data_IF_224491058572
#
_entry.id   IF_224491058572
#
_cell.length_a   1.000
_cell.length_b   1.000
_cell.length_c   1.000
_cell.angle_alpha   90.00
_cell.angle_beta   90.00
_cell.angle_gamma   90.00
#
_symmetry.space_group_name_H-M   'P 1'
#
loop_
_entity.id
_entity.type
_entity.pdbx_description
1 polymer ?
#
# COMPACT_ATOMS: atom_id res chain seq x y z
N UNK A 1 4.03 -15.19 -37.43
CA UNK A 1 3.18 -14.10 -36.98
C UNK A 1 3.04 -14.50 -35.51
N UNK A 2 2.03 -15.39 -35.24
CA UNK A 2 1.23 -15.75 -34.40
C UNK A 2 2.55 -15.73 -33.32
N UNK A 3 3.36 -15.68 -32.94
CA UNK A 3 4.51 -16.12 -32.15
C UNK A 3 4.89 -14.66 -31.20
N UNK A 4 4.98 -13.89 -32.36
CA UNK A 4 5.58 -12.86 -32.07
C UNK A 4 4.78 -11.44 -31.19
N UNK A 5 3.63 -11.69 -32.38
CA UNK A 5 2.05 -11.38 -31.67
C UNK A 5 1.60 -11.72 -30.30
N UNK A 6 2.04 -12.97 -29.70
CA UNK A 6 1.57 -13.56 -28.50
C UNK A 6 2.82 -13.02 -27.81
N UNK A 7 4.13 -13.24 -27.69
CA UNK A 7 4.97 -12.22 -27.05
C UNK A 7 4.53 -10.20 -26.84
N UNK A 8 4.46 -10.11 -28.09
CA UNK A 8 4.36 -8.18 -27.86
C UNK A 8 2.62 -8.34 -27.04
N UNK A 9 1.89 -8.78 -27.62
CA UNK A 9 0.70 -8.73 -26.17
C UNK A 9 1.19 -9.02 -24.41
N UNK A 10 2.01 -9.87 -24.68
CA UNK A 10 2.70 -10.49 -23.02
C UNK A 10 3.22 -8.79 -22.62
N UNK A 11 4.24 -8.93 -23.14
CA UNK A 11 5.25 -7.85 -22.71
C UNK A 11 3.89 -6.51 -22.77
N UNK A 12 3.11 -6.25 -23.35
CA UNK A 12 1.93 -5.05 -23.00
C UNK A 12 1.09 -5.38 -22.10
N UNK A 13 0.65 -6.31 -21.34
CA UNK A 13 -0.09 -6.76 -20.77
C UNK A 13 0.72 -6.53 -19.29
N UNK A 14 1.81 -6.69 -19.40
CA UNK A 14 3.08 -6.81 -18.51
C UNK A 14 3.14 -5.60 -17.51
N UNK A 15 2.99 -4.22 -18.71
CA UNK A 15 3.08 -3.07 -18.19
C UNK A 15 1.73 -2.20 -18.38
N UNK A 16 0.80 -2.89 -18.49
CA UNK A 16 -0.38 -2.64 -18.30
C UNK A 16 -1.05 -2.80 -16.53
N UNK A 17 -0.35 -3.54 -16.05
CA UNK A 17 -1.32 -4.03 -15.18
C UNK A 17 -0.47 -3.37 -13.75
N UNK A 18 0.96 -3.03 -13.59
CA UNK A 18 0.94 -1.61 -12.57
C UNK A 18 0.69 -0.70 -12.81
N UNK A 19 0.27 0.04 -13.87
CA UNK A 19 -0.36 1.30 -14.02
C UNK A 19 -1.61 1.21 -13.77
N UNK A 20 -2.26 0.24 -14.03
CA UNK A 20 -3.73 -0.21 -13.63
C UNK A 20 -4.15 -0.02 -12.12
N UNK A 21 -2.89 -0.63 -11.65
CA UNK A 21 -2.59 -0.70 -10.03
C UNK A 21 -2.65 0.70 -9.62
N UNK A 22 -1.85 1.51 -9.74
CA UNK A 22 -1.66 2.51 -9.50
C UNK A 22 -2.52 3.81 -9.60
N UNK A 23 -2.84 3.59 -10.39
CA UNK A 23 -4.26 4.05 -11.24
C UNK A 23 -5.16 3.74 -10.15
N UNK A 24 -5.35 2.46 -9.80
CA UNK A 24 -6.64 1.95 -9.20
C UNK A 24 -6.38 2.59 -7.61
N UNK A 25 -5.26 2.62 -7.17
CA UNK A 25 -4.64 2.78 -6.00
C UNK A 25 -4.83 4.34 -5.69
N UNK A 26 -4.23 5.15 -6.42
CA UNK A 26 -4.94 6.86 -6.64
C UNK A 26 -6.48 7.04 -6.79
N UNK A 27 -7.18 6.26 -7.31
CA UNK A 27 -8.94 6.93 -7.43
C UNK A 27 -9.79 6.50 -6.62
N UNK A 28 -9.44 4.92 -6.05
CA UNK A 28 -10.17 4.33 -5.54
C UNK A 28 -10.05 4.13 -3.56
N UNK A 29 -8.47 3.86 -3.58
CA UNK A 29 -8.01 3.92 -2.42
C UNK A 29 -8.00 4.98 -1.41
N UNK A 30 -9.52 5.40 -0.49
CA UNK A 30 -9.53 6.24 0.85
C UNK A 30 -8.02 7.16 1.56
N UNK A 31 -7.13 6.20 1.66
CA UNK A 31 -5.93 6.96 1.52
C UNK A 31 -5.12 7.89 0.89
N UNK A 32 -5.45 7.75 -0.54
CA UNK A 32 -5.41 8.71 -1.33
C UNK A 32 -4.78 10.37 -1.08
N UNK A 33 -4.25 11.25 -1.62
CA UNK A 33 -4.42 12.12 -1.63
C UNK A 33 -5.54 13.15 -2.26
N UNK A 34 -6.44 12.58 -3.11
CA UNK A 34 -7.50 12.94 -3.63
C UNK A 34 -8.40 13.10 -2.44
N UNK A 35 -8.52 12.08 -1.80
CA UNK A 35 -9.75 12.01 -0.81
C UNK A 35 -9.26 12.94 0.83
N UNK A 36 -10.07 13.96 1.07
CA UNK A 36 -10.10 14.68 2.15
C UNK A 36 -9.44 13.99 3.26
N UNK A 37 -9.85 12.97 4.14
CA UNK A 37 -10.59 11.96 4.69
C UNK A 37 -10.77 10.86 4.36
N UNK A 38 -9.95 9.78 5.10
CA UNK A 38 -10.64 8.73 5.19
C UNK A 38 -11.38 8.13 6.32
N UNK A 39 -13.15 7.39 5.63
CA UNK A 39 -14.02 7.14 6.56
C UNK A 39 -13.96 5.98 7.28
N UNK A 40 -13.18 4.78 6.90
CA UNK A 40 -12.39 3.87 7.65
C UNK A 40 -12.29 3.96 9.00
N UNK A 41 -13.01 3.60 9.95
CA UNK A 41 -12.63 3.35 11.11
C UNK A 41 -11.56 2.85 11.36
N UNK A 42 -11.36 1.69 10.98
CA UNK A 42 -10.22 0.58 11.11
C UNK A 42 -8.96 1.64 10.76
N UNK A 43 -8.93 2.04 9.63
CA UNK A 43 -7.47 3.24 9.38
C UNK A 43 -7.18 4.16 10.29
N UNK A 44 -8.53 4.62 10.27
CA UNK A 44 -8.21 5.81 11.89
C UNK A 44 -7.24 5.65 13.14
N UNK A 45 -8.22 4.61 13.39
CA UNK A 45 -7.67 3.86 15.16
C UNK A 45 -6.01 3.72 14.46
N UNK A 46 -5.57 2.71 13.51
CA UNK A 46 -4.54 1.97 13.89
C UNK A 46 -3.72 3.42 13.23
N UNK A 47 -4.22 4.69 12.66
CA UNK A 47 -2.90 5.45 12.17
C UNK A 47 -3.22 6.25 13.69
N UNK A 48 -4.04 6.72 14.36
CA UNK A 48 -4.13 6.76 15.77
C UNK A 48 -3.03 6.55 16.79
N UNK A 49 -3.23 4.75 16.71
CA UNK A 49 -2.25 4.21 17.41
C UNK A 49 -0.53 4.42 16.92
N UNK A 50 -0.02 4.99 15.55
CA UNK A 50 0.94 5.16 14.73
C UNK A 50 0.94 6.43 15.24
N UNK A 51 0.26 7.41 15.51
CA UNK A 51 0.97 8.92 15.81
C UNK A 51 0.90 9.23 17.35
N UNK A 52 0.04 8.04 18.37
CA UNK A 52 0.17 7.78 19.71
C UNK A 52 1.82 7.44 19.81
N UNK A 53 2.36 6.19 19.30
CA UNK A 53 3.74 5.83 18.91
C UNK A 53 4.70 6.65 18.99
N UNK A 54 5.03 7.51 18.28
CA UNK A 54 5.27 8.67 17.93
C UNK A 54 5.75 9.43 19.03
N UNK A 55 4.62 9.61 20.01
CA UNK A 55 4.79 10.40 21.35
C UNK A 55 4.74 9.37 22.36
N UNK A 56 5.01 8.79 21.85
CA UNK A 56 5.97 7.88 23.43
C UNK A 56 4.97 6.88 24.22
N UNK A 57 3.72 6.61 23.73
CA UNK A 57 2.56 5.65 23.90
C UNK A 57 3.13 4.14 23.38
N UNK A 58 2.59 3.15 24.22
CA UNK A 58 3.02 1.91 23.43
C UNK A 58 1.88 1.16 23.58
N UNK A 59 2.04 0.70 21.96
CA UNK A 59 0.31 0.03 21.43
C UNK A 59 0.30 -1.57 22.73
N UNK A 60 -0.56 -2.08 22.69
CA UNK A 60 -0.95 -2.88 24.24
C UNK A 60 -0.88 -2.36 25.18
N UNK A 61 -0.08 -1.61 25.99
CA UNK A 61 -0.06 -0.94 27.11
C UNK A 61 -1.10 0.14 27.38
N UNK A 62 -0.57 1.46 26.32
CA UNK A 62 -1.49 2.69 26.85
C UNK A 62 -2.54 2.42 25.29
N UNK A 63 -2.58 2.23 24.22
CA UNK A 63 -3.77 1.82 23.65
C UNK A 63 -3.79 0.52 23.34
N UNK A 64 -5.24 -0.17 23.32
CA UNK A 64 -5.38 -1.39 23.22
C UNK A 64 -5.87 -1.40 21.24
N UNK A 65 -6.10 -2.37 20.60
CA UNK A 65 -6.16 -2.98 19.74
C UNK A 65 -6.25 -4.07 19.09
N UNK A 66 -7.12 -4.91 18.58
CA UNK A 66 -6.86 -5.87 18.54
C UNK A 66 -6.03 -7.04 17.16
N UNK A 67 -5.25 -5.78 16.49
CA UNK A 67 -4.32 -6.07 15.10
C UNK A 67 -3.59 -6.35 15.94
N UNK A 68 -2.43 -7.39 14.96
CA UNK A 68 -1.15 -7.91 15.56
C UNK A 68 -0.21 -6.47 15.10
N UNK A 69 0.87 -6.77 15.65
CA UNK A 69 2.02 -5.66 15.95
C UNK A 69 2.87 -5.50 15.43
N UNK A 70 3.21 -6.27 14.30
CA UNK A 70 3.76 -5.87 12.50
C UNK A 70 2.54 -4.15 11.76
N UNK A 71 1.62 -4.40 12.24
CA UNK A 71 0.21 -3.56 11.64
C UNK A 71 0.42 -2.41 12.25
N UNK A 72 1.09 -2.18 13.55
CA UNK A 72 1.15 -0.74 14.57
C UNK A 72 2.57 0.04 13.82
N UNK A 73 3.45 -0.95 13.52
CA UNK A 73 4.66 -0.19 12.82
C UNK A 73 4.49 -0.13 11.43
N UNK A 74 3.82 -0.20 10.95
CA UNK A 74 3.08 0.48 9.61
C UNK A 74 2.76 1.44 9.28
N UNK A 75 1.12 1.76 10.45
CA UNK A 75 0.69 2.99 10.73
C UNK A 75 1.69 3.85 11.35
N UNK A 76 3.02 3.59 12.67
CA UNK A 76 3.49 4.10 13.00
C UNK A 76 4.74 4.94 11.96
N UNK A 77 5.16 4.07 10.57
CA UNK A 77 5.89 4.66 9.62
C UNK A 77 5.13 5.39 8.76
N UNK A 78 3.69 4.74 7.88
CA UNK A 78 2.91 6.16 8.06
C UNK A 78 2.71 7.29 8.51
N UNK A 79 2.61 7.59 9.85
CA UNK A 79 2.60 8.64 10.63
C UNK A 79 3.56 8.91 10.52
N UNK A 80 4.98 8.89 10.49
CA UNK A 80 6.19 9.18 10.81
C UNK A 80 6.41 10.28 9.31
N UNK A 81 5.71 9.59 8.54
CA UNK A 81 5.69 10.49 6.69
C UNK A 81 5.19 11.60 7.18
N UNK A 82 3.88 11.19 7.05
CA UNK A 82 2.62 12.21 7.52
C UNK A 82 1.49 12.07 8.63
N UNK A 83 1.62 12.76 9.73
CA UNK A 83 0.30 12.70 10.74
C UNK A 83 -0.50 13.50 10.70
N UNK A 84 -0.74 14.33 9.31
CA UNK A 84 -1.61 15.55 9.42
C UNK A 84 -2.82 14.93 8.62
N UNK A 85 -2.30 13.84 7.51
CA UNK A 85 -3.17 13.75 6.25
C UNK A 85 -2.51 11.46 5.83
N UNK A 86 -3.29 10.96 5.59
CA UNK A 86 -3.53 9.70 4.67
C UNK A 86 -2.04 9.35 4.14
N UNK A 87 -1.54 10.28 3.66
CA UNK A 87 -0.69 10.25 2.09
C UNK A 87 1.06 9.44 2.62
N UNK A 88 0.96 9.48 3.68
CA UNK A 88 1.98 8.29 4.58
C UNK A 88 1.90 7.01 4.24
N UNK A 89 0.70 6.83 4.77
CA UNK A 89 0.03 5.30 4.16
C UNK A 89 0.12 5.32 3.00
N UNK A 90 -0.95 5.88 2.24
CA UNK A 90 -0.81 5.61 0.93
C UNK A 90 0.26 5.27 -0.01
N UNK A 91 1.61 6.25 0.67
CA UNK A 91 2.44 5.61 -0.35
C UNK A 91 2.95 4.26 0.33
N UNK A 92 3.06 3.58 1.15
CA UNK A 92 3.40 2.50 1.68
C UNK A 92 2.64 1.62 1.37
N UNK A 93 1.52 1.81 1.06
CA UNK A 93 0.45 1.35 0.23
C UNK A 93 0.52 1.04 -1.08
N UNK A 94 1.13 1.79 -2.22
CA UNK A 94 1.31 1.95 -3.09
C UNK A 94 2.93 0.77 -3.77
N UNK A 95 3.93 1.04 -2.62
CA UNK A 95 4.89 0.34 -2.34
C UNK A 95 4.50 -1.23 -2.53
N UNK A 96 3.71 -1.40 -1.38
CA UNK A 96 3.34 -3.07 -1.30
C UNK A 96 2.59 -3.75 -2.54
N UNK A 97 1.71 -2.92 -2.54
CA UNK A 97 1.20 -3.21 -4.08
C UNK A 97 1.96 -3.54 -4.88
N UNK A 98 2.91 -2.47 -5.55
CA UNK A 98 3.67 -2.92 -6.79
C UNK A 98 4.59 -4.10 -6.19
N UNK A 99 5.19 -4.51 -5.12
CA UNK A 99 5.82 -5.14 -5.13
C UNK A 99 5.65 -6.24 -4.75
N UNK A 100 4.27 -6.58 -4.27
CA UNK A 100 3.56 -7.98 -4.49
C UNK A 100 3.29 -8.15 -5.77
N UNK A 101 3.33 -7.26 -6.98
CA UNK A 101 3.46 -7.24 -8.09
C UNK A 101 4.07 -7.92 -8.50
N UNK A 102 5.43 -7.54 -8.63
CA UNK A 102 6.39 -7.94 -8.66
C UNK A 102 8.02 -9.41 -8.06
N UNK A 103 7.04 -9.15 -6.89
CA UNK A 103 7.09 -11.09 -6.54
C UNK A 103 6.08 -12.15 -7.18
N UNK A 104 5.09 -11.27 -7.46
CA UNK A 104 4.12 -12.65 -8.44
C UNK A 104 4.82 -12.42 -9.52
N UNK A 105 5.07 -11.93 -10.41
CA UNK A 105 5.11 -11.52 -12.23
C UNK A 105 6.62 -12.27 -12.04
N UNK A 106 7.80 -12.70 -10.99
CA UNK A 106 8.56 -13.39 -10.69
C UNK A 106 8.60 -14.30 -10.73
N UNK A 107 7.74 -14.98 -9.50
CA UNK A 107 7.01 -16.40 -9.48
C UNK A 107 6.74 -17.17 -10.84
N UNK A 108 5.95 -16.38 -11.35
CA UNK A 108 4.96 -16.61 -12.73
C UNK A 108 6.03 -17.24 -13.98
N UNK A 109 7.83 -16.81 -13.64
CA UNK A 109 8.67 -16.95 -14.85
C UNK A 109 8.72 -16.06 -16.24
N UNK A 110 7.38 -14.96 -15.81
CA UNK A 110 7.29 -14.38 -16.96
C UNK A 110 8.60 -12.92 -16.93
N UNK A 111 9.20 -13.06 -16.26
CA UNK A 111 10.84 -11.67 -16.37
C UNK A 111 11.75 -12.60 -16.92
N UNK A 112 11.66 -11.67 -18.36
CA UNK A 112 12.61 -11.98 -19.10
C UNK A 112 14.19 -12.31 -19.18
N UNK A 113 14.55 -13.02 -18.82
CA UNK A 113 16.05 -14.21 -18.72
C UNK A 113 17.19 -13.22 -18.64
#
# INVERSE_FOLDING_TARGET
MDQVDKLQKRYRLDWLIPVLILASAFFVTESSPIFQTNQWDDTNVSFTIGKAWLHGEWPYRDLFEQRGPFMYVIYLAAAAISGNNFTGLFLIEVVLMVAGYFVLWRKDGSAPR
#
